data_IF_356152733151
#
_entry.id   IF_356152733151
#
_cell.length_a   1.000
_cell.length_b   1.000
_cell.length_c   1.000
_cell.angle_alpha   90.00
_cell.angle_beta   90.00
_cell.angle_gamma   90.00
#
_symmetry.space_group_name_H-M   'P 1'
#
loop_
_entity.id
_entity.type
_entity.pdbx_description
1 polymer ?
#
# COMPACT_ATOMS: atom_id res chain seq x y z
N UNK A 1 -1.93 17.29 0.53
CA UNK A 1 -2.53 16.63 -1.42
C UNK A 1 -1.81 15.83 -1.71
N UNK A 2 -1.55 14.54 -0.90
CA UNK A 2 -0.70 12.89 -1.22
C UNK A 2 -0.91 12.46 -2.98
N UNK A 3 -2.31 12.34 -2.76
CA UNK A 3 -2.96 11.50 -3.98
C UNK A 3 -2.53 12.43 -5.34
N UNK A 4 -2.46 13.48 -5.32
CA UNK A 4 -2.14 14.73 -6.33
C UNK A 4 -0.84 14.75 -6.91
N UNK A 5 0.16 14.78 -5.92
CA UNK A 5 1.99 14.68 -5.64
C UNK A 5 1.95 13.20 -6.67
N UNK A 6 1.59 12.08 -5.90
CA UNK A 6 2.58 10.78 -5.91
C UNK A 6 1.44 10.16 -7.62
N UNK A 7 0.53 10.90 -7.88
CA UNK A 7 -0.72 10.23 -9.39
C UNK A 7 -0.07 11.29 -10.51
N UNK A 8 -0.07 12.38 -10.37
CA UNK A 8 -0.33 13.26 -11.14
C UNK A 8 -1.87 14.29 -11.08
N UNK A 9 -1.77 15.34 -12.18
CA UNK A 9 -2.68 16.15 -11.66
C UNK A 9 -4.12 15.52 -12.80
N UNK A 10 -5.10 15.08 -12.54
CA UNK A 10 -5.90 14.04 -13.86
C UNK A 10 -6.60 15.19 -14.82
N UNK A 11 -6.65 14.31 -15.98
CA UNK A 11 -6.96 14.85 -17.03
C UNK A 11 -8.54 14.49 -17.59
N UNK A 12 -9.08 15.28 -18.11
CA UNK A 12 -10.32 14.66 -18.95
C UNK A 12 -10.24 13.42 -19.10
N UNK A 13 -9.06 13.07 -20.38
CA UNK A 13 -9.25 11.70 -20.65
C UNK A 13 -8.91 10.73 -19.57
N UNK A 14 -8.55 11.19 -18.10
CA UNK A 14 -8.36 9.85 -17.32
C UNK A 14 -9.67 9.60 -16.73
N UNK A 15 -10.55 10.84 -16.38
CA UNK A 15 -11.75 11.10 -15.46
C UNK A 15 -12.66 11.84 -16.74
N UNK A 16 -13.83 11.28 -17.10
CA UNK A 16 -14.39 11.83 -18.02
C UNK A 16 -15.25 12.45 -17.19
N UNK A 17 -15.88 13.85 -17.06
CA UNK A 17 -16.27 14.64 -16.45
C UNK A 17 -15.58 15.32 -15.02
N UNK A 18 -14.52 15.13 -15.11
CA UNK A 18 -13.84 16.01 -13.80
C UNK A 18 -13.81 16.82 -13.79
N UNK A 19 -14.08 18.08 -15.40
CA UNK A 19 -14.29 19.15 -15.27
C UNK A 19 -15.76 19.67 -14.62
N UNK A 20 -16.85 19.41 -14.66
CA UNK A 20 -17.70 19.20 -14.57
C UNK A 20 -18.33 19.26 -12.66
N UNK A 21 -17.09 18.73 -12.02
CA UNK A 21 -17.48 18.93 -10.44
C UNK A 21 -17.17 20.13 -10.01
N UNK A 22 -18.46 20.40 -9.13
CA UNK A 22 -17.93 21.71 -8.32
C UNK A 22 -16.74 21.95 -7.67
N UNK A 23 -16.14 21.01 -7.12
CA UNK A 23 -14.65 21.33 -6.20
C UNK A 23 -13.78 21.86 -7.09
N UNK A 24 -13.74 21.04 -8.37
CA UNK A 24 -12.68 21.37 -9.30
C UNK A 24 -12.59 22.60 -10.19
N UNK A 25 -13.80 23.07 -10.16
CA UNK A 25 -14.57 24.96 -10.44
C UNK A 25 -13.52 25.40 -9.38
N UNK A 26 -13.71 25.46 -8.18
CA UNK A 26 -13.74 26.42 -7.11
C UNK A 26 -11.75 26.35 -6.32
N UNK A 27 -11.30 24.69 -6.88
CA UNK A 27 -9.37 24.95 -6.57
C UNK A 27 -9.10 25.07 -7.86
N UNK A 28 -7.99 25.50 -7.90
CA UNK A 28 -6.93 25.65 -8.80
C UNK A 28 -5.86 24.68 -8.46
N UNK A 29 -5.64 23.28 -9.24
CA UNK A 29 -4.85 22.38 -9.02
C UNK A 29 -3.28 22.88 -9.57
N UNK A 30 -2.13 22.76 -8.49
CA UNK A 30 -0.84 22.94 -9.12
C UNK A 30 -0.98 21.80 -10.09
N UNK A 31 -0.22 21.54 -11.57
CA UNK A 31 -0.04 20.92 -12.41
C UNK A 31 1.14 19.84 -11.47
N UNK A 32 0.98 18.87 -11.26
CA UNK A 32 2.19 17.54 -10.76
C UNK A 32 1.93 16.50 -12.52
N UNK A 33 2.73 16.49 -12.11
CA UNK A 33 3.48 15.33 -13.15
C UNK A 33 3.50 13.85 -13.16
N UNK A 34 2.70 13.15 -13.96
CA UNK A 34 2.15 11.68 -13.87
C UNK A 34 3.46 10.89 -13.44
N UNK A 35 3.62 9.79 -12.77
CA UNK A 35 4.63 8.85 -12.37
C UNK A 35 5.61 9.40 -11.34
N UNK A 36 5.20 9.80 -10.42
CA UNK A 36 5.73 9.25 -8.72
C UNK A 36 5.65 8.86 -8.22
N UNK A 37 4.76 7.34 -8.36
CA UNK A 37 4.22 6.32 -8.00
C UNK A 37 5.34 5.26 -8.25
N UNK A 38 5.83 5.13 -9.10
CA UNK A 38 6.89 4.13 -9.69
C UNK A 38 8.59 4.01 -9.00
N UNK A 39 8.35 5.87 -8.87
CA UNK A 39 9.56 6.65 -7.42
C UNK A 39 9.79 5.91 -6.18
N UNK A 40 8.53 6.40 -5.88
CA UNK A 40 7.97 5.74 -4.79
C UNK A 40 7.51 4.77 -4.21
N UNK A 41 7.47 3.45 -5.40
CA UNK A 41 7.54 2.02 -4.81
C UNK A 41 8.36 1.62 -6.07
N UNK A 42 9.76 1.14 -5.31
CA UNK A 42 10.51 1.10 -6.38
C UNK A 42 10.58 -0.69 -6.13
N UNK A 43 11.20 -1.43 -7.43
CA UNK A 43 10.67 -3.36 -7.61
C UNK A 43 11.71 -3.92 -6.17
N UNK A 44 12.32 -3.10 -5.53
CA UNK A 44 12.67 -3.43 -4.37
C UNK A 44 11.84 -3.89 -3.08
N UNK A 45 10.75 -3.21 -3.21
CA UNK A 45 9.57 -2.97 -2.43
C UNK A 45 8.34 -3.93 -2.51
N UNK A 46 8.38 -3.65 -3.98
CA UNK A 46 6.97 -4.23 -4.75
C UNK A 46 7.39 -4.36 -5.72
N UNK A 47 6.70 -5.86 -5.82
CA UNK A 47 6.45 -6.39 -6.93
C UNK A 47 5.84 -5.61 -8.74
N UNK A 48 5.85 -5.84 -9.85
CA UNK A 48 4.86 -5.27 -11.06
C UNK A 48 3.32 -5.73 -10.45
N UNK A 49 3.13 -6.41 -10.14
CA UNK A 49 0.91 -7.08 -9.77
C UNK A 49 1.21 -5.64 -8.86
N UNK A 50 1.69 -5.95 -7.93
CA UNK A 50 1.41 -5.06 -6.69
C UNK A 50 1.56 -3.37 -6.80
N UNK A 51 2.22 -3.04 -7.26
CA UNK A 51 2.16 -1.42 -8.16
C UNK A 51 0.75 -1.47 -9.07
N UNK A 52 0.75 -2.28 -10.06
CA UNK A 52 -0.30 -2.65 -10.63
C UNK A 52 -2.20 -2.45 -9.94
N UNK A 53 -1.64 -3.22 -8.83
CA UNK A 53 -2.74 -3.48 -8.00
C UNK A 53 -2.92 -1.92 -7.03
N UNK A 54 -1.83 -1.49 -6.42
CA UNK A 54 -1.86 0.05 -6.28
C UNK A 54 -2.16 0.97 -6.94
N UNK A 55 -1.96 0.73 -8.26
CA UNK A 55 -2.51 1.90 -9.32
C UNK A 55 -4.43 1.68 -9.68
N UNK A 56 -4.66 0.39 -9.45
CA UNK A 56 -6.14 0.53 -9.54
C UNK A 56 -7.41 1.09 -8.18
N UNK A 57 -6.60 0.42 -6.86
CA UNK A 57 -7.27 1.10 -5.81
C UNK A 57 -6.84 2.85 -6.17
N UNK A 58 -5.73 3.25 -6.35
CA UNK A 58 -6.02 5.16 -6.34
C UNK A 58 -6.38 5.37 -7.72
N UNK A 59 -6.96 4.53 -8.42
CA UNK A 59 -7.64 5.15 -10.02
C UNK A 59 -9.13 6.32 -9.03
N UNK A 60 -8.72 7.76 -10.12
CA UNK A 60 -9.42 8.92 -9.74
C UNK A 60 -11.01 8.48 -9.65
N UNK A 61 -11.12 8.03 -11.22
CA UNK A 61 -12.50 7.86 -11.08
C UNK A 61 -13.04 6.75 -10.60
N UNK A 62 -14.07 7.01 -9.56
CA UNK A 62 -14.56 6.17 -8.65
C UNK A 62 -15.55 4.95 -9.56
N UNK A 63 -15.64 4.94 -10.55
CA UNK A 63 -16.71 3.85 -11.78
C UNK A 63 -15.81 2.96 -11.93
N UNK A 64 -14.10 3.44 -12.41
CA UNK A 64 -13.20 2.13 -12.94
C UNK A 64 -12.55 2.16 -11.55
N UNK A 65 -12.50 2.29 -10.47
CA UNK A 65 -11.46 2.29 -9.18
C UNK A 65 -12.20 0.88 -8.76
N UNK A 66 -11.04 -0.29 -8.03
CA UNK A 66 -11.31 -1.32 -7.79
C UNK A 66 -12.56 -1.88 -6.45
N UNK A 67 -13.14 -2.33 -6.49
CA UNK A 67 -14.17 -2.77 -5.52
C UNK A 67 -13.47 -3.46 -4.28
N UNK A 68 -13.80 -3.46 -3.35
CA UNK A 68 -13.17 -4.10 -2.00
C UNK A 68 -13.06 -5.59 -2.09
N UNK A 69 -14.35 -6.42 -2.14
CA UNK A 69 -14.76 -7.62 -3.17
C UNK A 69 -12.99 -8.22 -4.48
N UNK A 70 -13.22 -7.19 -4.99
CA UNK A 70 -12.63 -8.00 -6.07
C UNK A 70 -10.93 -7.50 -5.78
N UNK A 71 -10.69 -6.21 -4.60
CA UNK A 71 -9.34 -6.38 -4.35
C UNK A 71 -9.11 -7.62 -3.86
N UNK A 72 -9.49 -8.21 -2.54
CA UNK A 72 -9.45 -9.45 -2.47
C UNK A 72 -8.90 -10.39 -3.04
N UNK A 73 -9.28 -10.62 -4.42
CA UNK A 73 -8.92 -11.74 -5.04
C UNK A 73 -7.77 -11.23 -6.38
N UNK A 74 -7.30 -10.47 -5.92
CA UNK A 74 -6.17 -9.76 -7.04
C UNK A 74 -5.04 -11.09 -6.58
N UNK A 75 -4.25 -11.13 -7.74
CA UNK A 75 -3.18 -12.17 -7.70
C UNK A 75 -2.16 -11.84 -6.97
N UNK A 76 -1.83 -10.04 -6.39
CA UNK A 76 -1.15 -9.98 -5.56
C UNK A 76 -0.99 -10.47 -4.36
N UNK A 77 -2.08 -10.77 -3.73
CA UNK A 77 -2.23 -11.60 -2.34
C UNK A 77 -1.68 -12.93 -2.50
N UNK A 78 -1.64 -13.68 -3.63
CA UNK A 78 -1.32 -15.14 -3.62
C UNK A 78 -0.06 -15.16 -3.92
N UNK A 79 0.89 -13.96 -4.54
CA UNK A 79 2.32 -13.87 -4.64
C UNK A 79 2.93 -14.08 -3.75
N UNK A 80 4.04 -14.80 -3.80
CA UNK A 80 5.59 -14.61 -3.17
C UNK A 80 6.19 -13.33 -2.43
N UNK A 81 6.54 -13.04 -1.46
CA UNK A 81 6.04 -13.64 -0.03
C UNK A 81 4.44 -13.44 0.48
N UNK A 82 4.59 -14.52 1.29
CA UNK A 82 3.22 -14.83 1.76
C UNK A 82 3.09 -13.49 2.95
N UNK A 83 1.56 -13.16 3.12
CA UNK A 83 1.89 -11.86 4.23
C UNK A 83 2.36 -12.91 5.86
N UNK A 84 2.84 -11.40 6.44
CA UNK A 84 3.64 -11.92 7.46
C UNK A 84 2.45 -12.63 8.48
N UNK A 85 2.78 -13.65 9.18
CA UNK A 85 1.26 -13.82 10.80
C UNK A 85 1.49 -12.84 11.43
N UNK A 86 0.29 -12.55 11.90
CA UNK A 86 -0.40 -11.79 13.00
C UNK A 86 0.78 -11.89 14.23
N UNK A 87 1.25 -13.45 14.58
CA UNK A 87 1.89 -13.57 15.99
C UNK A 87 3.91 -13.12 15.73
N UNK A 88 3.65 -12.51 14.10
CA UNK A 88 5.48 -11.83 13.61
C UNK A 88 5.46 -10.71 13.95
N UNK A 89 4.27 -9.86 13.96
CA UNK A 89 3.90 -8.30 14.04
C UNK A 89 5.12 -8.16 15.28
N UNK A 90 5.67 -7.13 14.73
CA UNK A 90 5.92 -6.24 15.57
C UNK A 90 5.61 -5.98 16.90
N UNK A 91 5.46 -6.55 18.30
CA UNK A 91 4.68 -5.71 19.47
C UNK A 91 5.14 -4.81 19.67
N UNK A 92 5.40 -3.19 19.01
CA UNK A 92 5.56 -2.52 19.30
C UNK A 92 4.35 -1.48 19.79
N UNK A 93 3.91 -0.59 21.45
CA UNK A 93 3.20 0.03 21.65
C UNK A 93 3.00 0.80 19.90
N UNK A 94 1.84 0.74 20.07
CA UNK A 94 1.12 1.67 18.37
C UNK A 94 1.75 3.18 18.67
N UNK A 95 2.12 3.91 17.92
CA UNK A 95 2.35 5.12 18.56
C UNK A 95 0.65 6.14 19.38
N UNK A 96 -0.23 5.57 18.87
CA UNK A 96 -1.37 6.18 19.08
C UNK A 96 -1.83 5.41 21.07
N UNK A 97 -0.90 4.95 21.50
CA UNK A 97 -1.00 3.93 22.88
C UNK A 97 -0.81 4.57 23.35
N UNK A 98 0.62 5.29 23.00
CA UNK A 98 1.55 6.37 24.18
C UNK A 98 0.67 7.63 25.08
N UNK A 99 -0.81 7.76 25.53
CA UNK A 99 -1.47 8.75 25.76
C UNK A 99 -2.49 7.58 27.42
N UNK A 100 -1.46 6.38 27.44
CA UNK A 100 -2.58 5.79 28.67
C UNK A 100 -1.51 5.29 29.34
N UNK A 101 -0.99 4.87 30.17
CA UNK A 101 -0.17 3.78 31.44
C UNK A 101 -1.00 2.46 31.07
N UNK A 102 0.09 1.54 29.76
CA UNK A 102 -0.38 -0.03 29.71
C UNK A 102 0.51 -0.90 30.94
N UNK A 103 -0.54 -1.39 31.82
CA UNK A 103 -0.34 -1.98 32.83
C UNK A 103 1.05 -3.28 32.38
N UNK A 104 2.42 -2.90 32.32
CA UNK A 104 3.08 -4.26 32.04
C UNK A 104 3.11 -5.85 32.71
N UNK A 105 2.12 -6.81 31.90
CA UNK A 105 2.51 -8.24 32.41
C UNK A 105 3.52 -8.13 31.77
N UNK A 106 4.54 -9.66 31.96
CA UNK A 106 5.55 -10.32 31.86
C UNK A 106 5.78 -10.71 30.36
N UNK A 107 6.82 -9.62 29.73
CA UNK A 107 7.17 -9.76 28.45
C UNK A 107 7.99 -10.74 28.03
N UNK A 108 7.24 -11.62 27.44
CA UNK A 108 8.16 -12.88 26.67
C UNK A 108 8.79 -12.28 25.37
N UNK A 109 10.01 -12.21 25.38
CA UNK A 109 10.76 -12.09 24.29
C UNK A 109 10.91 -13.13 23.12
N UNK A 110 10.29 -13.01 21.97
CA UNK A 110 10.29 -14.33 21.10
C UNK A 110 11.99 -14.15 20.53
N UNK A 111 12.33 -15.44 20.58
CA UNK A 111 13.43 -16.03 20.24
C UNK A 111 14.33 -15.19 19.06
N UNK A 112 15.48 -14.96 19.53
CA UNK A 112 16.14 -13.78 18.84
C UNK A 112 16.70 -15.29 17.04
N UNK A 113 16.27 -14.33 16.01
CA UNK A 113 16.60 -15.83 15.31
C UNK A 113 17.66 -15.00 14.20
N UNK A 114 18.95 -15.08 14.73
CA UNK A 114 19.95 -14.41 13.66
C UNK A 114 20.36 -16.06 13.05
N UNK A 115 19.84 -16.56 12.10
CA UNK A 115 20.18 -17.09 11.56
C UNK A 115 19.60 -17.34 9.87
N UNK A 116 20.95 -16.87 8.99
CA UNK A 116 20.45 -17.07 7.54
C UNK A 116 20.30 -17.88 6.48
N UNK A 117 21.21 -19.19 7.38
CA UNK A 117 20.27 -20.35 6.26
C UNK A 117 19.16 -20.97 6.40
N UNK A 118 17.92 -20.16 6.56
CA UNK A 118 16.59 -20.55 6.18
C UNK A 118 15.99 -19.96 4.75
N UNK A 119 17.01 -19.48 3.77
CA UNK A 119 16.78 -18.48 2.35
C UNK A 119 17.24 -19.93 1.62
N UNK A 120 18.16 -20.78 2.13
CA UNK A 120 18.29 -21.87 1.27
C UNK A 120 18.13 -23.63 1.67
N UNK A 121 16.89 -23.61 1.82
CA UNK A 121 15.88 -24.51 1.42
C UNK A 121 16.06 -25.23 -0.26
N UNK A 122 16.71 -25.98 -0.50
CA UNK A 122 16.26 -26.73 -2.07
C UNK A 122 15.14 -27.66 -2.07
N UNK A 123 14.00 -27.54 -2.38
CA UNK A 123 12.85 -28.29 -2.43
C UNK A 123 13.55 -29.71 -3.44
N UNK A 124 13.48 -30.69 -2.58
CA UNK A 124 13.81 -31.81 -4.01
C UNK A 124 12.66 -32.79 -3.41
N UNK A 125 11.62 -33.46 -4.12
CA UNK A 125 10.41 -33.65 -3.90
C UNK A 125 10.22 -35.07 -2.92
#
# INVERSE_FOLDING_TARGET
>A
MVVLSGLGTPNENIWPGYSSLPVVRKMKFEHYEPGELEKKFPPSLIDESGLQFIKQMLTYDPNKRITARNALHHEWFDRYPPPVPPELFPTWPAKSEMGRPVVKGPVVKPPSVNDVSLLFFPFRC
#
